data_IF_341272622603
#
_entry.id   IF_341272622603
#
_cell.length_a   1.000
_cell.length_b   1.000
_cell.length_c   1.000
_cell.angle_alpha   90.00
_cell.angle_beta   90.00
_cell.angle_gamma   90.00
#
_symmetry.space_group_name_H-M   'P 1'
#
loop_
_entity.id
_entity.type
_entity.pdbx_description
1 polymer ?
#
# COMPACT_ATOMS: atom_id res chain seq x y z
N UNK A 1 -7.74 -23.23 9.55
CA UNK A 1 -7.21 -22.89 8.52
C UNK A 1 -8.92 -22.84 7.44
N UNK A 2 -9.48 -23.47 7.74
CA UNK A 2 -10.79 -23.43 6.75
C UNK A 2 -11.24 -22.08 6.79
N UNK A 3 -11.53 -21.69 7.91
CA UNK A 3 -12.05 -20.11 7.77
C UNK A 3 -11.23 -19.08 7.33
N UNK A 4 -9.92 -18.86 6.91
CA UNK A 4 -8.96 -18.06 6.43
C UNK A 4 -9.31 -18.38 4.78
N UNK A 5 -9.38 -19.23 4.68
CA UNK A 5 -9.79 -19.90 2.73
C UNK A 5 -11.07 -19.22 2.29
N UNK A 6 -11.95 -19.64 3.27
CA UNK A 6 -13.24 -19.44 2.72
C UNK A 6 -13.25 -17.98 2.98
N UNK A 7 -13.09 -17.08 3.81
CA UNK A 7 -12.69 -15.26 3.96
C UNK A 7 -11.74 -14.83 2.87
N UNK A 8 -10.85 -15.61 2.10
CA UNK A 8 -10.07 -15.28 0.59
C UNK A 8 -11.08 -15.52 -0.60
N UNK A 9 -11.31 -16.36 -0.08
CA UNK A 9 -12.26 -16.84 -1.70
C UNK A 9 -13.70 -15.61 -1.17
N UNK A 10 -14.23 -15.36 -0.58
CA UNK A 10 -15.28 -14.14 -0.51
C UNK A 10 -14.56 -12.94 -0.94
N UNK A 11 -13.34 -12.11 -0.29
CA UNK A 11 -12.67 -11.48 -0.63
C UNK A 11 -12.24 -11.35 -2.33
N UNK A 12 -11.56 -12.17 -2.36
CA UNK A 12 -11.72 -12.42 -4.21
C UNK A 12 -12.74 -12.56 -5.25
N UNK A 13 -14.10 -13.07 -4.46
CA UNK A 13 -14.91 -13.17 -5.36
C UNK A 13 -15.31 -11.39 -5.33
N UNK A 14 -15.47 -10.63 -4.13
CA UNK A 14 -16.06 -9.29 -4.54
C UNK A 14 -15.04 -8.36 -4.93
N UNK A 15 -13.81 -8.83 -5.49
CA UNK A 15 -12.50 -8.35 -6.10
C UNK A 15 -11.89 -6.77 -4.68
N UNK A 16 -12.12 -7.54 -2.86
CA UNK A 16 -11.60 -6.85 -2.39
C UNK A 16 -10.42 -7.21 -1.78
N UNK A 17 -9.47 -7.02 -3.39
CA UNK A 17 -8.12 -7.62 -2.92
C UNK A 17 -7.10 -6.70 -3.62
N UNK A 18 -6.06 -6.46 -2.94
CA UNK A 18 -5.35 -5.53 -3.78
C UNK A 18 -3.69 -6.12 -4.18
N UNK A 19 -2.62 -6.32 -4.65
CA UNK A 19 -1.52 -6.51 -4.89
C UNK A 19 -0.57 -5.46 -4.11
N UNK A 20 0.28 -6.29 -3.77
CA UNK A 20 1.43 -5.41 -3.17
C UNK A 20 2.92 -6.14 -3.50
N UNK A 21 3.64 -5.25 -4.27
CA UNK A 21 4.95 -5.60 -4.48
C UNK A 21 5.87 -5.39 -2.97
N UNK A 22 6.80 -6.20 -3.43
CA UNK A 22 7.84 -6.42 -2.42
C UNK A 22 9.38 -7.03 -3.06
N UNK A 23 10.53 -6.29 -2.29
CA UNK A 23 11.39 -6.73 -2.86
C UNK A 23 12.15 -8.11 -1.93
N UNK A 24 12.29 -9.08 -2.87
CA UNK A 24 12.90 -10.29 -2.72
C UNK A 24 14.54 -10.19 -2.08
N UNK A 25 15.07 -9.53 -3.23
CA UNK A 25 16.67 -9.45 -3.05
C UNK A 25 17.12 -8.31 -3.87
N UNK A 26 18.30 -7.84 -4.10
CA UNK A 26 18.84 -6.42 -5.08
C UNK A 26 18.12 -6.57 -5.96
N UNK A 27 18.03 -8.25 -7.21
CA UNK A 27 17.52 -7.99 -8.46
C UNK A 27 16.17 -8.68 -8.23
N UNK A 28 15.83 -9.66 -7.42
CA UNK A 28 14.32 -10.22 -7.41
C UNK A 28 13.47 -9.23 -6.92
N UNK A 29 12.06 -9.07 -7.49
CA UNK A 29 11.00 -8.75 -7.70
C UNK A 29 9.76 -9.52 -7.15
N UNK A 30 9.05 -9.42 -5.90
CA UNK A 30 7.97 -10.11 -5.39
C UNK A 30 6.60 -9.42 -5.61
N UNK A 31 5.37 -9.84 -5.82
CA UNK A 31 4.17 -9.43 -5.75
C UNK A 31 3.66 -10.47 -4.91
N UNK A 32 2.71 -10.10 -4.12
CA UNK A 32 1.74 -11.05 -3.05
C UNK A 32 0.28 -10.20 -3.48
N UNK A 33 -0.46 -11.14 -3.33
CA UNK A 33 -2.28 -10.50 -3.25
C UNK A 33 -2.81 -10.35 -1.62
N UNK A 34 -3.01 -9.17 -1.22
CA UNK A 34 -3.13 -8.80 0.13
C UNK A 34 -5.59 -8.45 0.40
N UNK A 35 -5.38 -8.57 1.45
CA UNK A 35 -6.97 -8.04 1.94
C UNK A 35 -7.04 -6.61 1.51
N UNK A 36 -8.12 -5.99 0.95
CA UNK A 36 -8.02 -4.67 0.88
C UNK A 36 -8.50 -3.43 2.29
N UNK A 37 -7.51 -3.44 3.22
CA UNK A 37 -7.28 -3.36 4.65
C UNK A 37 -8.17 -2.04 5.04
N UNK A 38 -8.36 -1.25 3.85
CA UNK A 38 -8.65 0.20 3.90
C UNK A 38 -10.20 0.37 3.80
N UNK A 39 -11.11 -0.58 3.53
CA UNK A 39 -12.03 -1.06 3.34
C UNK A 39 -12.99 -1.53 4.87
N UNK A 40 -13.70 -0.96 5.74
CA UNK A 40 -14.25 -1.22 7.31
C UNK A 40 -14.60 -2.47 6.92
N UNK A 41 -15.30 -3.33 6.35
CA UNK A 41 -15.81 -4.36 6.19
C UNK A 41 -15.02 -5.48 6.40
N UNK A 42 -13.70 -5.51 4.92
CA UNK A 42 -12.80 -6.28 4.91
C UNK A 42 -11.54 -6.02 6.33
N UNK A 43 -11.72 -4.76 7.32
CA UNK A 43 -10.68 -4.76 8.23
C UNK A 43 -11.74 -5.86 9.52
N UNK A 44 -13.05 -5.62 9.19
CA UNK A 44 -13.80 -6.32 10.74
C UNK A 44 -13.58 -7.44 10.40
N UNK A 45 -13.74 -7.86 9.27
CA UNK A 45 -13.79 -9.34 8.65
C UNK A 45 -12.28 -10.21 9.23
N UNK A 46 -11.46 -9.65 9.05
CA UNK A 46 -9.82 -9.20 9.04
C UNK A 46 -10.08 -9.91 10.73
N UNK A 47 -10.37 -9.17 11.42
CA UNK A 47 -10.12 -9.01 12.58
C UNK A 47 -10.75 -10.27 13.45
N UNK A 48 -11.96 -10.19 12.81
CA UNK A 48 -12.33 -11.79 13.46
C UNK A 48 -11.78 -12.59 13.22
N UNK A 49 -11.67 -13.25 11.79
CA UNK A 49 -10.51 -13.93 11.90
C UNK A 49 -9.56 -14.05 12.54
N UNK A 50 -8.67 -13.03 12.75
CA UNK A 50 -7.61 -13.04 13.70
C UNK A 50 -8.12 -13.47 15.14
N UNK A 51 -8.63 -13.20 15.58
CA UNK A 51 -9.79 -13.91 16.98
C UNK A 51 -9.61 -15.37 17.06
N UNK A 52 -10.13 -16.08 15.71
CA UNK A 52 -10.25 -17.17 15.67
C UNK A 52 -9.06 -18.11 15.28
N UNK A 53 -7.77 -17.84 15.12
CA UNK A 53 -6.26 -18.09 14.41
C UNK A 53 -6.11 -18.43 15.94
N UNK A 54 -5.17 -19.48 16.27
CA UNK A 54 -4.07 -19.91 17.31
C UNK A 54 -3.19 -19.07 17.28
N UNK A 55 -2.52 -18.88 18.59
CA UNK A 55 -1.43 -17.81 18.23
C UNK A 55 -0.12 -18.49 18.46
N UNK A 56 0.70 -18.04 17.03
CA UNK A 56 2.02 -18.82 16.45
C UNK A 56 1.81 -19.94 15.52
N UNK A 57 0.47 -19.78 14.74
CA UNK A 57 0.48 -20.84 13.88
C UNK A 57 1.01 -20.34 12.46
N UNK A 58 1.72 -18.89 12.09
CA UNK A 58 2.43 -18.97 11.44
C UNK A 58 3.84 -17.77 12.44
N UNK A 59 4.67 -18.03 11.83
CA UNK A 59 6.19 -17.78 12.48
C UNK A 59 7.13 -16.70 11.69
N UNK A 60 7.43 -15.41 11.96
CA UNK A 60 8.39 -15.01 10.50
C UNK A 60 9.93 -15.35 11.07
N UNK A 61 10.06 -16.16 9.91
CA UNK A 61 11.86 -16.01 10.62
C UNK A 61 12.99 -15.03 9.48
N UNK A 62 13.55 -14.58 10.69
CA UNK A 62 14.54 -13.71 9.88
C UNK A 62 16.25 -14.38 10.61
N UNK A 63 16.86 -14.88 9.52
CA UNK A 63 18.06 -15.81 9.96
C UNK A 63 17.19 -17.18 10.84
N UNK A 64 18.23 -17.06 11.90
CA UNK A 64 17.88 -18.09 13.13
C UNK A 64 16.83 -18.11 14.07
N UNK A 65 16.21 -16.73 13.68
CA UNK A 65 15.29 -16.03 15.07
C UNK A 65 13.76 -16.37 14.44
N UNK A 66 12.91 -17.04 15.02
CA UNK A 66 11.74 -16.91 14.74
C UNK A 66 10.71 -16.28 16.05
N UNK A 67 10.25 -15.01 15.35
CA UNK A 67 9.06 -14.38 15.65
C UNK A 67 7.72 -14.64 15.67
N UNK A 68 7.35 -14.94 16.58
CA UNK A 68 5.13 -14.71 16.57
C UNK A 68 4.55 -13.63 16.21
N UNK A 69 4.03 -13.81 15.11
CA UNK A 69 2.68 -12.49 14.20
C UNK A 69 1.90 -12.37 15.08
N UNK A 70 1.27 -10.86 15.52
CA UNK A 70 0.06 -10.88 15.84
C UNK A 70 -0.92 -11.60 15.29
N UNK A 71 -2.42 -11.30 15.88
CA UNK A 71 -3.41 -12.34 14.89
C UNK A 71 -3.63 -11.86 13.62
N UNK A 72 -3.95 -10.30 13.97
CA UNK A 72 -4.52 -9.44 12.76
C UNK A 72 -3.39 -10.03 11.99
N UNK A 73 -1.71 -10.04 11.62
CA UNK A 73 -0.98 -10.01 11.08
C UNK A 73 -0.65 -11.60 10.22
N UNK A 74 -1.19 -12.29 11.13
CA UNK A 74 -1.36 -13.71 10.68
C UNK A 74 -2.49 -14.23 10.14
N UNK A 75 -3.60 -13.61 10.13
CA UNK A 75 -4.68 -13.27 9.77
C UNK A 75 -4.84 -13.09 7.75
N UNK A 76 -4.12 -11.47 7.89
CA UNK A 76 -3.65 -11.23 6.57
C UNK A 76 -2.93 -12.28 5.57
N UNK A 77 -1.21 -12.76 6.87
CA UNK A 77 -0.62 -13.46 5.73
C UNK A 77 -1.02 -14.49 5.21
N UNK A 78 -2.10 -15.41 6.14
CA UNK A 78 -2.63 -16.73 5.40
C UNK A 78 -3.67 -16.06 4.40
N UNK A 79 -4.61 -15.22 4.33
CA UNK A 79 -5.31 -14.72 3.62
C UNK A 79 -4.52 -14.49 2.64
N UNK A 80 -3.19 -13.81 1.91
CA UNK A 80 -2.48 -13.99 1.17
C UNK A 80 -1.77 -14.96 0.24
N UNK A 81 -1.84 -15.77 1.39
CA UNK A 81 -1.16 -17.06 0.89
C UNK A 81 -2.44 -18.06 0.29
N UNK A 82 -3.40 -17.95 0.38
CA UNK A 82 -4.77 -18.83 -0.09
C UNK A 82 -5.14 -17.95 -1.73
N UNK A 83 -4.92 -16.35 -1.47
CA UNK A 83 -5.39 -15.44 -2.66
C UNK A 83 -4.42 -15.58 -4.28
N UNK A 84 -2.94 -15.79 -3.66
CA UNK A 84 -2.15 -16.14 -4.49
C UNK A 84 -2.22 -17.56 -4.97
N UNK A 85 -2.71 -18.87 -4.12
CA UNK A 85 -2.80 -19.72 -4.72
C UNK A 85 -4.49 -19.46 -5.66
N UNK A 86 -4.93 -18.77 -5.19
CA UNK A 86 -6.66 -18.70 -5.85
C UNK A 86 -6.58 -18.37 -7.34
N UNK A 87 -5.54 -17.11 -7.12
CA UNK A 87 -5.31 -16.27 -8.60
C UNK A 87 -4.54 -17.11 -10.08
N UNK A 88 -3.35 -17.96 -8.49
CA UNK A 88 -3.00 -18.67 -9.90
C UNK A 88 -3.27 -19.92 -10.54
N UNK A 89 -4.48 -20.46 -9.98
CA UNK A 89 -4.91 -21.64 -10.56
C UNK A 89 -5.61 -21.33 -11.23
N UNK A 90 -6.83 -19.95 -10.89
CA UNK A 90 -7.90 -19.24 -12.08
C UNK A 90 -7.36 -19.13 -13.63
N UNK A 91 -5.69 -18.80 -13.54
CA UNK A 91 -5.27 -18.54 -14.58
C UNK A 91 -4.72 -19.45 -15.66
N UNK A 92 -4.26 -20.61 -14.54
CA UNK A 92 -3.93 -21.75 -15.56
C UNK A 92 -5.28 -22.46 -16.15
N UNK A 93 -6.32 -21.98 -15.46
CA UNK A 93 -7.67 -22.74 -16.31
C UNK A 93 -8.01 -22.40 -17.47
N UNK A 94 -7.90 -20.94 -17.83
CA UNK A 94 -8.56 -19.70 -18.56
C UNK A 94 -7.58 -19.46 -19.48
N UNK A 95 -5.89 -19.14 -19.96
CA UNK A 95 -5.78 -19.29 -21.28
C UNK A 95 -4.01 -19.87 -21.19
N UNK A 96 -3.59 -19.72 -22.12
CA UNK A 96 -2.54 -20.55 -22.84
C UNK A 96 -1.11 -19.67 -22.09
N UNK A 97 -0.81 -20.51 -20.91
CA UNK A 97 0.78 -20.54 -20.40
C UNK A 97 1.36 -19.08 -20.58
N UNK A 98 1.52 -18.14 -18.84
CA UNK A 98 2.04 -16.67 -18.93
C UNK A 98 3.51 -16.81 -19.86
N UNK A 99 4.12 -17.65 -19.95
CA UNK A 99 5.23 -18.25 -20.08
C UNK A 99 6.08 -16.86 -21.60
N UNK A 100 5.63 -16.01 -21.47
CA UNK A 100 6.51 -14.95 -22.83
C UNK A 100 6.30 -13.18 -21.73
N UNK A 101 5.31 -13.27 -21.20
CA UNK A 101 5.33 -12.15 -20.28
C UNK A 101 5.91 -11.84 -18.94
N UNK A 102 7.00 -11.28 -18.27
CA UNK A 102 7.60 -11.28 -16.81
C UNK A 102 6.61 -10.62 -15.97
N UNK A 103 6.08 -9.91 -16.61
CA UNK A 103 4.56 -9.15 -15.96
C UNK A 103 3.87 -9.81 -15.61
N UNK A 104 3.14 -10.66 -16.89
CA UNK A 104 2.16 -11.56 -16.17
C UNK A 104 2.45 -12.72 -15.51
N UNK A 105 3.97 -13.17 -15.19
CA UNK A 105 4.47 -14.01 -14.44
C UNK A 105 4.26 -13.74 -12.91
N UNK A 106 4.76 -12.26 -12.69
CA UNK A 106 4.73 -11.57 -11.45
C UNK A 106 3.09 -11.25 -11.05
N UNK A 107 2.02 -10.78 -11.70
CA UNK A 107 0.99 -10.88 -11.69
C UNK A 107 0.37 -12.12 -11.34
N UNK A 108 0.08 -13.17 -11.75
CA UNK A 108 -0.26 -14.30 -12.10
C UNK A 108 0.05 -15.61 -11.62
N UNK A 109 1.47 -15.32 -12.00
CA UNK A 109 2.46 -16.90 -11.73
C UNK A 109 2.91 -16.99 -10.94
N UNK A 110 4.08 -17.21 -10.49
CA UNK A 110 4.73 -17.64 -9.26
C UNK A 110 5.11 -16.32 -8.09
N UNK A 111 4.65 -15.09 -8.42
CA UNK A 111 4.65 -13.90 -8.25
C UNK A 111 6.33 -12.76 -7.42
N UNK A 112 7.34 -14.03 -8.02
CA UNK A 112 8.49 -13.46 -8.18
C UNK A 112 8.94 -13.45 -9.68
N UNK A 113 9.44 -12.32 -10.04
CA UNK A 113 9.94 -12.30 -11.09
C UNK A 113 11.65 -11.27 -10.71
N UNK A 114 12.40 -11.47 -12.02
CA UNK A 114 13.52 -10.44 -12.28
C UNK A 114 12.99 -9.88 -13.55
N UNK A 115 13.59 -7.99 -13.37
CA UNK A 115 13.63 -7.73 -14.75
C UNK A 115 15.25 -7.04 -15.07
N UNK A 116 16.19 -8.18 -15.59
CA UNK A 116 17.50 -8.03 -16.26
C UNK A 116 17.52 -7.87 -17.48
N UNK A 117 16.67 -8.04 -18.19
CA UNK A 117 16.40 -7.71 -20.09
C UNK A 117 17.04 -6.32 -20.21
N UNK A 118 17.55 -5.72 -21.51
CA UNK A 118 17.10 -4.81 -22.08
C UNK A 118 15.92 -3.94 -21.96
N UNK A 119 16.45 -2.54 -21.53
CA UNK A 119 14.90 -1.44 -21.35
C UNK A 119 14.20 -2.29 -19.72
N UNK A 120 14.32 -3.39 -19.25
CA UNK A 120 13.27 -3.61 -18.31
C UNK A 120 13.82 -2.76 -16.94
N UNK A 121 14.45 -2.00 -16.38
CA UNK A 121 15.36 -1.48 -15.49
C UNK A 121 14.56 -0.53 -14.42
N UNK A 122 13.37 -0.30 -15.71
CA UNK A 122 11.99 0.87 -14.75
C UNK A 122 10.77 -0.07 -14.66
N UNK A 123 10.68 -1.61 -15.15
CA UNK A 123 9.45 -2.24 -14.78
C UNK A 123 9.15 -2.13 -13.31
N UNK A 124 10.13 -2.24 -12.52
CA UNK A 124 9.81 -2.74 -11.25
C UNK A 124 9.50 -1.15 -10.38
N UNK A 125 10.02 -0.63 -10.42
CA UNK A 125 9.87 0.81 -10.20
C UNK A 125 8.27 1.48 -10.55
N UNK A 126 7.88 0.97 -11.81
CA UNK A 126 6.88 1.64 -12.68
C UNK A 126 5.76 1.11 -11.80
N UNK A 127 5.67 -0.46 -11.69
CA UNK A 127 4.66 -1.14 -11.18
C UNK A 127 4.46 -0.96 -9.45
N UNK A 128 6.17 -0.60 -8.79
CA UNK A 128 5.58 -0.19 -7.51
C UNK A 128 4.50 1.42 -7.56
N UNK A 129 5.22 2.27 -8.30
CA UNK A 129 4.69 3.50 -8.48
C UNK A 129 2.95 3.50 -8.52
N UNK A 130 2.78 2.60 -9.78
CA UNK A 130 0.90 2.36 -10.16
C UNK A 130 0.45 1.69 -8.98
N UNK A 131 1.20 1.09 -8.10
CA UNK A 131 0.41 -0.39 -6.91
C UNK A 131 0.25 1.15 -5.72
N UNK A 132 0.93 2.05 -5.92
CA UNK A 132 1.13 2.99 -4.39
C UNK A 132 -0.32 3.74 -4.28
N UNK A 133 -1.02 3.86 -5.44
CA UNK A 133 -2.30 4.30 -5.63
C UNK A 133 -2.92 3.65 -4.67
N UNK A 134 -2.89 2.61 -4.39
CA UNK A 134 -4.18 1.52 -3.77
C UNK A 134 -3.64 1.62 -2.20
N UNK A 135 -2.30 1.61 -2.15
CA UNK A 135 -1.54 1.94 -0.08
C UNK A 135 -1.85 3.02 0.25
N UNK A 136 -2.15 4.02 -0.24
CA UNK A 136 -2.20 5.89 0.11
C UNK A 136 -2.23 5.68 1.31
N UNK A 137 -3.64 5.34 1.82
CA UNK A 137 -3.83 5.12 3.59
C UNK A 137 -3.65 4.50 4.57
N UNK A 138 -2.23 3.31 4.34
CA UNK A 138 -1.41 2.84 5.18
C UNK A 138 -0.18 3.49 5.34
N UNK A 139 0.09 4.71 5.02
CA UNK A 139 1.27 5.44 5.95
C UNK A 139 1.22 5.79 7.07
N UNK A 140 1.98 5.89 7.32
CA UNK A 140 2.31 6.26 9.24
C UNK A 140 1.90 7.88 9.52
N UNK A 141 2.43 8.43 7.79
CA UNK A 141 1.63 9.77 8.16
C UNK A 141 0.67 9.83 6.87
N UNK A 142 -0.13 10.87 7.13
CA UNK A 142 -1.19 10.95 5.92
C UNK A 142 -1.42 12.48 6.04
N UNK A 143 -1.61 12.88 4.70
CA UNK A 143 -1.81 14.76 4.43
C UNK A 143 -2.92 14.65 4.74
N UNK A 144 -3.37 16.14 4.96
CA UNK A 144 -5.15 16.04 5.62
C UNK A 144 -5.01 17.77 4.76
N UNK A 145 -6.00 17.82 4.08
CA UNK A 145 -6.48 19.25 3.79
C UNK A 145 -6.92 20.32 4.84
N UNK A 146 -6.67 21.34 5.03
CA UNK A 146 -7.16 22.44 5.89
C UNK A 146 -7.57 23.43 5.26
N UNK A 147 -8.69 23.80 6.01
CA UNK A 147 -9.54 24.76 5.36
C UNK A 147 -9.56 26.09 6.54
N UNK A 148 -8.85 27.38 6.45
CA UNK A 148 -9.16 28.16 7.46
C UNK A 148 -9.77 29.36 6.89
N UNK A 149 -11.10 29.85 7.70
CA UNK A 149 -11.81 30.71 6.98
C UNK A 149 -10.70 31.74 7.27
N UNK A 150 -10.85 32.93 6.62
CA UNK A 150 -10.07 33.98 7.39
C UNK A 150 -11.08 35.03 6.20
N UNK A 151 -11.10 36.36 7.16
CA UNK A 151 -12.40 37.33 6.63
C UNK A 151 -12.34 37.84 5.14
N UNK A 152 -11.28 37.48 3.94
CA UNK A 152 -11.45 37.51 3.03
C UNK A 152 -12.05 36.50 2.19
N UNK A 153 -12.38 34.91 3.03
CA UNK A 153 -13.09 34.01 2.41
C UNK A 153 -12.22 32.61 2.47
N UNK A 154 -12.12 31.69 2.04
CA UNK A 154 -11.37 30.17 2.59
C UNK A 154 -10.08 30.45 1.82
N UNK A 155 -8.94 30.30 2.47
CA UNK A 155 -7.66 29.10 2.44
C UNK A 155 -7.69 27.86 2.87
N UNK A 156 -7.19 27.31 1.59
CA UNK A 156 -6.85 26.01 1.66
C UNK A 156 -5.63 25.42 1.79
N UNK A 157 -5.21 24.48 2.14
CA UNK A 157 -3.33 24.45 2.93
C UNK A 157 -3.60 22.90 3.29
N UNK A 158 -2.06 22.63 2.88
CA UNK A 158 -2.04 20.83 3.29
C UNK A 158 -1.17 20.91 4.61
N UNK A 159 -1.62 19.90 5.34
CA UNK A 159 -1.03 19.36 7.00
C UNK A 159 -0.55 18.02 6.32
N UNK A 160 -0.04 17.73 7.34
CA UNK A 160 0.33 16.07 7.57
C UNK A 160 0.47 15.63 8.93
N UNK A 161 -0.84 14.47 9.88
CA UNK A 161 -0.64 14.37 10.71
C UNK A 161 -0.23 12.66 10.88
N UNK A 162 0.29 12.44 12.09
CA UNK A 162 0.55 11.09 12.41
C UNK A 162 -0.83 9.86 12.42
N UNK A 163 -0.95 8.59 11.75
CA UNK A 163 -2.14 8.02 11.61
C UNK A 163 -2.75 7.96 12.96
N UNK A 164 -1.90 7.08 13.74
CA UNK A 164 -2.38 6.95 15.13
C UNK A 164 -2.82 8.10 16.13
N UNK A 165 -2.32 9.36 15.58
CA UNK A 165 -2.63 10.76 16.25
C UNK A 165 -3.79 11.85 15.77
N UNK A 166 -4.75 11.27 15.02
CA UNK A 166 -5.84 11.97 14.08
C UNK A 166 -5.99 13.38 14.85
N UNK A 167 -5.87 13.79 16.30
CA UNK A 167 -6.16 14.90 17.15
C UNK A 167 -5.41 15.61 16.87
N UNK A 168 -4.11 15.94 16.53
CA UNK A 168 -2.87 16.81 16.61
C UNK A 168 -3.23 17.59 15.49
N UNK A 169 -2.38 18.60 15.82
CA UNK A 169 -2.18 19.78 15.43
C UNK A 169 -1.66 19.20 13.83
N UNK A 170 -2.26 19.64 12.78
CA UNK A 170 -1.12 18.88 11.62
C UNK A 170 -0.06 19.73 11.04
N UNK A 171 1.08 19.19 11.02
CA UNK A 171 2.05 19.57 10.67
C UNK A 171 2.44 20.52 9.48
N UNK A 172 2.98 21.51 9.10
CA UNK A 172 2.58 22.59 7.92
C UNK A 172 3.38 21.61 6.69
N UNK A 173 2.76 21.16 5.49
CA UNK A 173 3.84 20.73 4.69
C UNK A 173 5.11 21.51 4.41
N UNK A 174 4.94 22.63 3.90
CA UNK A 174 5.91 23.50 4.31
C UNK A 174 7.35 23.08 5.38
N UNK A 175 6.89 22.53 6.46
CA UNK A 175 7.51 21.87 7.31
C UNK A 175 8.20 20.92 7.24
N UNK A 176 7.50 19.94 6.85
CA UNK A 176 8.05 18.83 5.89
C UNK A 176 8.94 18.59 5.18
N UNK A 177 8.77 19.69 3.80
CA UNK A 177 9.61 19.73 2.90
C UNK A 177 11.04 20.31 4.06
N UNK A 178 11.35 21.04 4.71
CA UNK A 178 12.29 21.83 4.81
C UNK A 178 13.22 21.01 6.39
N UNK A 179 12.64 20.07 7.24
CA UNK A 179 12.87 20.09 8.57
C UNK A 179 13.74 18.59 8.47
N UNK A 180 14.72 18.60 9.00
CA UNK A 180 15.66 17.15 8.95
C UNK A 180 14.65 16.19 9.34
N UNK A 181 14.08 16.29 10.71
CA UNK A 181 13.37 14.81 11.20
C UNK A 181 12.25 14.75 10.57
N UNK A 182 11.83 15.00 9.21
CA UNK A 182 11.13 14.35 7.99
C UNK A 182 11.85 13.39 6.89
N UNK A 183 13.06 13.58 6.79
CA UNK A 183 13.95 13.17 5.97
C UNK A 183 13.36 11.64 5.63
N UNK A 184 13.23 10.33 6.67
CA UNK A 184 13.19 9.37 6.70
C UNK A 184 11.31 8.94 6.00
N UNK A 185 10.41 9.78 6.36
CA UNK A 185 9.28 9.80 5.93
C UNK A 185 8.90 10.90 4.63
N UNK A 186 9.61 11.76 4.27
CA UNK A 186 9.19 12.70 2.93
C UNK A 186 8.71 12.49 1.89
N UNK A 187 9.33 11.70 1.31
CA UNK A 187 9.35 10.40 0.21
C UNK A 187 7.86 9.94 0.10
N UNK A 188 7.44 9.63 1.26
CA UNK A 188 5.80 8.27 1.23
C UNK A 188 5.08 9.44 1.27
N UNK A 189 4.92 10.81 2.16
CA UNK A 189 3.90 11.40 2.16
C UNK A 189 3.73 12.93 0.74
N UNK A 190 5.74 13.12 0.08
CA UNK A 190 4.92 13.40 -1.07
C UNK A 190 4.75 13.03 -2.05
N UNK A 191 5.02 11.63 -2.40
CA UNK A 191 4.11 10.30 -3.07
C UNK A 191 2.65 10.48 -3.00
N UNK A 192 2.13 9.90 -2.13
CA UNK A 192 0.81 10.63 -1.75
C UNK A 192 0.05 11.71 -2.24
N UNK A 193 1.07 12.74 -1.73
CA UNK A 193 0.53 14.38 -2.00
C UNK A 193 0.38 14.58 -3.24
N UNK A 194 1.24 13.88 -4.19
CA UNK A 194 1.49 14.09 -5.77
C UNK A 194 0.27 13.09 -6.61
N UNK A 195 -0.16 12.04 -5.94
CA UNK A 195 -1.26 11.17 -6.19
C UNK A 195 -2.61 12.17 -5.96
N UNK A 196 -2.16 13.15 -4.80
CA UNK A 196 -4.10 13.77 -4.93
C UNK A 196 -4.16 15.03 -5.74
N UNK A 197 -2.95 15.43 -6.34
CA UNK A 197 -2.05 16.74 -7.46
C UNK A 197 -2.57 16.19 -8.30
N UNK A 198 -2.68 14.59 -9.11
CA UNK A 198 -3.26 14.34 -9.48
C UNK A 198 -4.85 14.56 -10.07
N UNK A 199 -5.69 14.23 -8.82
CA UNK A 199 -7.26 14.58 -9.07
C UNK A 199 -7.43 16.01 -8.72
N UNK A 200 -6.75 16.63 -8.46
CA UNK A 200 -6.70 18.53 -8.27
C UNK A 200 -5.34 19.09 -8.97
N UNK A 201 -5.52 19.52 -10.02
CA UNK A 201 -4.56 20.26 -10.83
C UNK A 201 -4.18 21.80 -10.10
N UNK A 202 -4.48 22.14 -9.12
CA UNK A 202 -4.51 23.75 -8.20
C UNK A 202 -3.75 23.12 -7.49
N UNK A 203 -3.54 22.41 -6.54
CA UNK A 203 -2.41 21.23 -6.26
C UNK A 203 -1.11 21.25 -6.12
N UNK A 204 -1.02 21.36 -7.62
CA UNK A 204 0.76 21.14 -8.03
C UNK A 204 1.28 22.21 -8.05
N UNK A 205 0.61 23.73 -7.86
CA UNK A 205 0.97 25.07 -8.31
C UNK A 205 1.76 25.40 -6.56
N UNK A 206 0.22 24.74 -5.84
CA UNK A 206 0.74 25.21 -4.45
C UNK A 206 1.99 24.12 -3.92
N UNK A 207 1.78 22.63 -4.59
CA UNK A 207 3.36 22.39 -4.28
C UNK A 207 4.57 22.76 -4.82
N UNK A 208 4.51 23.03 -5.94
CA UNK A 208 5.28 23.75 -6.57
C UNK A 208 6.51 25.20 -6.21
N UNK A 209 5.51 25.91 -5.35
CA UNK A 209 5.72 27.30 -4.60
C UNK A 209 5.72 27.09 -2.98
N UNK A 210 6.20 25.67 -3.06
CA UNK A 210 6.81 25.86 -1.33
C UNK A 210 5.79 24.80 -0.72
N UNK A 211 4.75 24.83 -0.73
CA UNK A 211 3.32 24.42 -0.02
C UNK A 211 3.64 25.89 1.17
N UNK A 212 3.61 27.14 0.83
CA UNK A 212 2.98 27.94 1.62
C UNK A 212 2.04 28.78 1.00
N UNK A 213 1.18 28.55 1.94
CA UNK A 213 -0.26 29.66 1.58
C UNK A 213 -0.11 31.26 1.45
N UNK A 214 0.02 31.68 -0.05
CA UNK A 214 -0.03 32.99 -0.45
C UNK A 214 -1.55 33.26 -0.03
N UNK A 215 -1.48 34.38 1.32
CA UNK A 215 -2.42 35.32 1.06
C UNK A 215 -2.19 36.46 -0.28
N UNK A 216 -3.44 36.33 -0.96
CA UNK A 216 -3.29 37.54 -1.75
C UNK A 216 -4.41 37.99 -1.30
#
# INVERSE_FOLDING_TARGET
MYHARMASLHLLAQGAVLPQVFQVDKSEVGLRWLPAMLDGTVNALINQLAALLPTGLLTYCNGKKANHLSGEIQAIALCSLFLSEFIRYGIDIRTEKPYGSKLLSLFFGQGVTRFDGPGEGEIASGVQLWLSRFHIGQQTYMPVLQLEDNSAGFSLSLGVVARNASLQEPVPLARLLTDKVWQANRYSVLQTVSLLAEFFPPLNHYISAGATSRSR
#
